data_IF_857556847460
#
_entry.id   IF_857556847460
#
_cell.length_a   1.000
_cell.length_b   1.000
_cell.length_c   1.000
_cell.angle_alpha   90.00
_cell.angle_beta   90.00
_cell.angle_gamma   90.00
#
_symmetry.space_group_name_H-M   'P 1'
#
loop_
_entity.id
_entity.type
_entity.pdbx_description
1 polymer ?
#
# COMPACT_ATOMS: atom_id res chain seq x y z
N UNK A 1 -8.97 0.70 10.45
CA UNK A 1 -7.04 0.48 9.93
C UNK A 1 -6.49 0.46 11.55
N UNK A 2 -6.33 -0.30 12.29
CA UNK A 2 -5.09 -0.75 13.49
C UNK A 2 -3.52 -0.06 13.25
N UNK A 3 -2.80 0.53 14.12
CA UNK A 3 -1.64 0.79 14.20
C UNK A 3 -0.92 -0.35 13.78
N UNK A 4 -1.24 -1.22 13.57
CA UNK A 4 -0.32 -2.66 13.33
C UNK A 4 0.22 -2.43 11.60
N UNK A 5 -1.32 -2.21 10.79
CA UNK A 5 -1.45 -2.06 9.70
C UNK A 5 -0.36 -0.92 9.10
N UNK A 6 -0.82 0.45 9.54
CA UNK A 6 -0.42 1.84 9.49
C UNK A 6 1.43 1.62 9.41
N UNK A 7 2.22 0.89 10.26
CA UNK A 7 3.55 0.31 10.59
C UNK A 7 4.06 -0.18 9.79
N UNK A 8 2.92 -1.84 9.18
CA UNK A 8 3.45 -2.25 7.93
C UNK A 8 3.52 -1.13 6.68
N UNK A 9 2.42 -0.77 6.81
CA UNK A 9 2.08 0.50 4.90
C UNK A 9 3.30 1.19 5.13
N UNK A 10 3.77 1.59 6.43
CA UNK A 10 5.20 2.72 6.95
C UNK A 10 6.24 2.11 6.25
N UNK A 11 6.62 0.38 6.48
CA UNK A 11 7.68 -0.15 6.43
C UNK A 11 7.93 -0.42 4.85
N UNK A 12 6.72 -0.04 3.79
CA UNK A 12 6.78 -0.23 2.46
C UNK A 12 6.95 0.89 2.16
N UNK A 13 6.66 1.64 2.54
CA UNK A 13 7.59 3.31 2.20
C UNK A 13 5.60 3.34 1.34
N UNK A 14 4.97 3.68 1.80
CA UNK A 14 3.56 4.23 1.87
C UNK A 14 3.54 4.87 3.27
N UNK A 15 2.98 6.68 2.93
CA UNK A 15 2.52 7.38 3.99
C UNK A 15 0.92 7.44 3.48
N UNK A 16 0.25 7.67 5.23
CA UNK A 16 -1.09 7.93 4.87
C UNK A 16 -0.94 9.70 5.32
N UNK A 17 -1.55 10.19 4.08
CA UNK A 17 -1.98 11.33 3.89
C UNK A 17 -3.33 11.60 4.42
N UNK A 18 -4.31 11.76 5.44
CA UNK A 18 -5.39 11.78 5.96
C UNK A 18 -6.24 10.57 5.19
N UNK A 19 -7.40 10.45 3.99
CA UNK A 19 -8.16 9.45 3.69
C UNK A 19 -7.59 9.01 2.43
N UNK A 20 -6.20 8.82 2.50
CA UNK A 20 -5.23 8.41 1.59
C UNK A 20 -4.23 7.90 1.44
N UNK A 21 -3.30 6.57 1.21
CA UNK A 21 -2.22 6.44 1.20
C UNK A 21 -1.45 6.19 0.07
N UNK A 22 -0.06 7.18 0.37
CA UNK A 22 0.51 7.64 -0.95
C UNK A 22 1.97 6.87 -0.69
N UNK A 23 2.54 5.70 -1.92
CA UNK A 23 3.53 5.25 -1.70
C UNK A 23 4.48 6.59 -2.06
N UNK A 24 5.84 7.01 -1.16
CA UNK A 24 7.07 7.92 -1.67
C UNK A 24 7.44 7.76 -3.08
N UNK A 25 7.91 6.74 -3.39
CA UNK A 25 8.96 5.86 -4.20
C UNK A 25 8.14 5.31 -5.39
N UNK A 26 6.90 5.20 -5.44
CA UNK A 26 6.45 4.81 -6.85
C UNK A 26 4.97 5.91 -7.01
N UNK A 27 5.13 7.05 -6.32
CA UNK A 27 3.66 7.35 -6.67
C UNK A 27 2.45 6.71 -6.21
N UNK A 28 2.03 5.68 -6.02
CA UNK A 28 0.87 5.24 -5.69
C UNK A 28 -0.11 5.92 -4.92
N UNK A 29 -1.40 6.40 -5.21
CA UNK A 29 -2.14 6.88 -4.08
C UNK A 29 -3.25 5.88 -3.84
N UNK A 30 -3.87 5.55 -3.00
CA UNK A 30 -4.89 4.69 -2.50
C UNK A 30 -5.49 4.82 -1.41
N UNK A 31 -7.06 4.98 -1.43
CA UNK A 31 -7.36 5.50 -0.08
C UNK A 31 -7.14 4.58 0.80
N UNK A 32 -7.32 5.00 2.07
CA UNK A 32 -7.69 4.18 2.48
C UNK A 32 -8.50 3.17 3.27
N UNK A 33 -9.72 3.28 2.93
CA UNK A 33 -10.29 2.16 2.86
C UNK A 33 -10.40 1.31 2.40
N UNK A 34 -9.95 0.99 1.06
CA UNK A 34 -9.36 -0.15 0.04
C UNK A 34 -8.60 -0.95 1.62
N UNK A 35 -7.22 -0.06 2.45
CA UNK A 35 -6.93 -0.87 3.09
C UNK A 35 -7.34 -1.41 4.33
N UNK A 36 -8.57 -0.65 4.91
CA UNK A 36 -9.78 -0.94 5.75
C UNK A 36 -10.39 -2.03 6.14
N UNK A 37 -10.90 -2.34 4.75
CA UNK A 37 -11.36 -3.71 3.56
C UNK A 37 -10.66 -4.83 4.88
N UNK A 38 -9.27 -4.82 4.94
CA UNK A 38 -8.45 -6.08 5.09
C UNK A 38 -8.32 -6.15 6.29
N UNK A 39 -9.01 -6.98 7.29
CA UNK A 39 -8.75 -7.29 8.71
C UNK A 39 -8.13 -7.71 9.12
N UNK A 40 -7.15 -8.42 8.37
CA UNK A 40 -6.15 -8.77 8.50
C UNK A 40 -4.30 -8.43 8.29
N UNK A 41 -3.00 -7.93 8.79
CA UNK A 41 -2.14 -7.89 8.32
C UNK A 41 -1.37 -8.10 7.30
N UNK A 42 -1.46 -9.65 7.51
CA UNK A 42 -1.28 -10.36 6.16
C UNK A 42 -1.92 -10.20 4.91
N UNK A 43 -2.98 -10.09 5.02
CA UNK A 43 -3.88 -10.11 3.44
C UNK A 43 -3.52 -8.27 2.81
N UNK A 44 -3.50 -7.37 3.89
CA UNK A 44 -2.94 -6.01 3.76
C UNK A 44 -1.36 -5.96 3.14
N UNK A 45 -0.56 -6.75 3.79
CA UNK A 45 0.79 -7.32 2.96
C UNK A 45 0.90 -8.12 1.63
N UNK A 46 -0.07 -8.74 1.27
CA UNK A 46 -0.44 -9.46 0.17
C UNK A 46 -0.66 -8.27 -0.96
N UNK A 47 -1.60 -8.02 -0.76
CA UNK A 47 -2.48 -6.54 -1.53
C UNK A 47 -1.35 -5.54 -1.88
N UNK A 48 -0.89 -5.53 -0.93
CA UNK A 48 0.44 -4.08 -1.18
C UNK A 48 1.78 -4.84 -1.70
N UNK A 49 2.14 -5.54 -1.38
CA UNK A 49 2.91 -6.40 -2.77
C UNK A 49 2.67 -6.57 -4.21
N UNK A 50 1.54 -7.04 -4.05
CA UNK A 50 1.06 -7.04 -5.60
C UNK A 50 0.92 -5.87 -6.42
N UNK A 51 0.35 -5.21 -5.94
CA UNK A 51 0.32 -3.62 -6.39
C UNK A 51 2.32 -3.30 -6.74
N UNK A 52 2.89 -3.60 -5.73
CA UNK A 52 4.31 -2.91 -6.28
C UNK A 52 4.71 -4.12 -7.17
N UNK A 53 4.38 -5.23 -7.38
CA UNK A 53 4.99 -5.93 -8.42
C UNK A 53 4.41 -5.53 -9.48
N UNK A 54 3.13 -5.29 -9.56
CA UNK A 54 2.33 -4.95 -10.80
C UNK A 54 2.70 -3.75 -11.31
N UNK A 55 2.87 -2.55 -10.41
CA UNK A 55 3.71 -1.40 -11.00
C UNK A 55 5.18 -1.53 -11.09
N UNK A 56 5.73 -2.33 -10.99
CA UNK A 56 7.29 -2.94 -11.52
C UNK A 56 7.23 -3.53 -12.63
N UNK A 57 6.12 -4.41 -13.04
CA UNK A 57 5.86 -5.04 -14.36
C UNK A 57 5.34 -3.72 -15.13
N UNK A 58 4.97 -3.07 -15.25
CA UNK A 58 4.24 -1.48 -15.79
C UNK A 58 5.49 -0.97 -16.23
N UNK A 59 6.69 -0.93 -15.03
CA UNK A 59 7.99 -0.16 -15.67
C UNK A 59 8.90 -0.65 -16.44
N UNK A 60 8.47 -2.15 -16.39
CA UNK A 60 9.75 -2.92 -17.57
C UNK A 60 8.94 -3.30 -19.20
N UNK A 61 7.87 -2.61 -19.31
CA UNK A 61 7.42 -2.65 -20.81
C UNK A 61 8.02 -1.43 -21.69
N UNK A 62 7.98 -0.71 -21.46
CA UNK A 62 9.23 0.71 -22.30
C UNK A 62 10.33 0.24 -22.87
#
# INVERSE_FOLDING_TARGET
>A
MTEEQLAVLEKFGFRAEGEQLKHFKLGIVREKEEFARFSSTEELQAYVKQILRNQCLWKRQE
#
